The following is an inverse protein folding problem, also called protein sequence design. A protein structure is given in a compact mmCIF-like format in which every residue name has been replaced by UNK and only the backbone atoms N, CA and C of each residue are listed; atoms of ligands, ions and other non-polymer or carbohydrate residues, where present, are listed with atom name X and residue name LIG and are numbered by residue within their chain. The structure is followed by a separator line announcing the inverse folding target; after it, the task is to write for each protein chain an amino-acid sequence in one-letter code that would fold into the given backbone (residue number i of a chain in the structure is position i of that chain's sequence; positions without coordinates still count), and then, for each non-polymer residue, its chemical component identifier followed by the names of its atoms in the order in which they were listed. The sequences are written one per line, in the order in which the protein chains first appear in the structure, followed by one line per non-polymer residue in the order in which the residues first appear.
data_IF_479729349150
#
_entry.id   IF_479729349150
#
_cell.length_a   1.000
_cell.length_b   1.000
_cell.length_c   1.000
_cell.angle_alpha   90.00
_cell.angle_beta   90.00
_cell.angle_gamma   90.00
#
_symmetry.space_group_name_H-M   'P 1'
#
loop_
_entity.id
_entity.type
_entity.pdbx_description
1 polymer ?
#
# COMPACT_ATOMS: atom_id res chain seq x y z
N UNK A 1 -3.64 14.19 -11.90
CA UNK A 1 -3.17 13.31 -10.46
C UNK A 1 -4.26 13.72 -9.63
N UNK A 2 -4.33 12.53 -9.26
CA UNK A 2 -5.36 12.25 -8.29
C UNK A 2 -5.27 10.62 -7.75
N UNK A 3 -4.82 9.94 -7.05
CA UNK A 3 -5.64 9.63 -6.07
C UNK A 3 -4.37 9.71 -4.73
N UNK A 4 -5.28 9.94 -3.26
CA UNK A 4 -5.02 10.23 -1.78
C UNK A 4 -4.92 8.57 -1.46
N UNK A 5 -3.62 8.16 -1.03
CA UNK A 5 -3.50 6.87 -0.61
C UNK A 5 -4.24 6.86 0.46
N UNK A 6 -4.14 7.76 1.65
CA UNK A 6 -4.79 7.66 2.87
C UNK A 6 -6.34 8.06 2.40
N UNK A 7 -7.69 7.89 3.34
CA UNK A 7 -8.51 8.31 3.31
C UNK A 7 -8.80 9.46 4.63
N UNK A 8 -10.14 10.12 4.29
CA UNK A 8 -10.33 10.80 5.17
C UNK A 8 -10.71 10.03 6.09
N UNK A 9 -10.99 8.65 6.20
CA UNK A 9 -12.04 8.02 7.51
C UNK A 9 -10.29 7.40 7.85
N UNK A 10 -9.50 7.20 7.41
CA UNK A 10 -8.04 6.69 7.70
C UNK A 10 -7.59 7.97 8.94
N UNK A 11 -7.28 9.15 8.50
CA UNK A 11 -6.68 10.40 9.46
C UNK A 11 -8.28 10.52 10.09
N UNK A 12 -9.38 10.45 10.50
CA UNK A 12 -10.26 10.70 11.58
C UNK A 12 -10.19 9.39 12.48
N UNK A 13 -10.00 8.19 12.33
CA UNK A 13 -9.67 7.54 13.28
C UNK A 13 -7.92 7.44 13.92
N UNK A 14 -7.47 8.08 13.45
CA UNK A 14 -5.95 8.81 14.15
C UNK A 14 -6.35 10.13 14.98
N UNK A 15 -7.10 10.85 14.66
CA UNK A 15 -7.01 12.25 15.42
C UNK A 15 -8.70 11.98 16.09
N UNK A 16 -8.94 12.79 17.22
CA UNK A 16 -10.26 12.96 17.61
C UNK A 16 -11.09 14.34 16.87
N UNK A 17 -12.08 14.08 16.19
CA UNK A 17 -12.94 14.81 15.14
C UNK A 17 -12.58 16.47 15.26
N UNK A 18 -13.07 16.84 16.66
CA UNK A 18 -12.54 18.00 16.59
C UNK A 18 -10.86 18.50 16.26
N UNK A 19 -10.02 17.92 16.26
CA UNK A 19 -8.88 18.02 16.09
C UNK A 19 -8.63 18.27 14.54
N UNK A 20 -9.30 17.10 14.14
CA UNK A 20 -9.31 17.04 12.78
C UNK A 20 -10.03 18.53 11.91
N UNK A 21 -11.09 18.99 12.23
CA UNK A 21 -11.89 19.51 11.54
C UNK A 21 -10.98 20.97 12.01
N UNK A 22 -10.54 21.76 12.92
CA UNK A 22 -9.69 22.43 13.37
C UNK A 22 -8.32 22.45 12.25
N UNK A 23 -8.30 20.92 11.68
CA UNK A 23 -6.29 20.94 11.12
C UNK A 23 -7.20 21.20 9.72
N UNK A 24 -7.99 20.59 9.05
CA UNK A 24 -8.69 20.14 8.08
C UNK A 24 -9.26 22.10 7.31
N UNK A 25 -10.01 22.97 7.98
CA UNK A 25 -10.08 24.33 7.87
C UNK A 25 -11.20 24.26 6.87
N UNK A 26 -11.12 25.35 6.18
CA UNK A 26 -11.46 25.27 4.71
C UNK A 26 -11.10 24.59 2.97
N UNK A 27 -9.96 24.51 3.12
CA UNK A 27 -8.62 24.27 2.09
C UNK A 27 -8.35 22.59 2.53
N UNK A 28 -9.19 21.48 1.75
CA UNK A 28 -8.49 20.35 1.11
C UNK A 28 -7.12 20.01 0.72
N UNK A 29 -6.15 21.01 0.44
CA UNK A 29 -5.17 20.84 -0.72
C UNK A 29 -4.35 20.53 0.25
N UNK A 30 -4.19 21.31 1.87
CA UNK A 30 -3.39 20.81 2.53
C UNK A 30 -3.10 19.37 3.08
N UNK A 31 -4.24 18.38 3.32
CA UNK A 31 -4.37 17.03 3.31
C UNK A 31 -3.92 16.27 2.20
N UNK A 32 -3.92 17.48 0.57
CA UNK A 32 -3.44 16.38 -0.23
C UNK A 32 -1.86 16.52 -0.56
N UNK A 33 -1.18 17.48 -0.31
CA UNK A 33 0.29 17.76 0.05
C UNK A 33 0.87 17.06 1.20
N UNK A 34 0.06 17.10 2.06
CA UNK A 34 0.66 16.37 3.53
C UNK A 34 1.27 14.69 3.14
N UNK A 35 -0.51 13.72 2.02
CA UNK A 35 -0.47 12.75 1.97
C UNK A 35 0.62 12.05 0.60
N UNK A 36 1.09 13.72 -0.02
CA UNK A 36 1.89 13.59 -1.03
C UNK A 36 3.24 13.36 -0.83
N UNK A 37 3.16 14.51 0.45
CA UNK A 37 4.86 13.95 0.68
C UNK A 37 5.54 12.82 1.87
N UNK A 38 4.41 12.29 2.39
CA UNK A 38 4.52 11.19 3.11
C UNK A 38 4.18 9.88 2.41
N UNK A 39 3.47 9.49 1.55
CA UNK A 39 3.57 8.83 0.67
C UNK A 39 5.05 8.56 -0.40
N UNK A 40 5.54 9.74 -0.54
CA UNK A 40 6.51 9.70 -1.78
C UNK A 40 7.90 9.68 -0.51
N UNK A 41 7.52 10.04 0.77
CA UNK A 41 9.05 9.61 1.76
C UNK A 41 8.85 8.07 1.84
N UNK A 42 8.14 8.02 2.09
CA UNK A 42 7.56 6.29 2.38
C UNK A 42 8.23 5.19 1.19
N UNK A 43 7.81 5.60 0.11
CA UNK A 43 8.00 5.00 -1.31
C UNK A 43 9.54 5.17 -1.27
N UNK A 44 10.46 5.89 -1.01
CA UNK A 44 11.85 6.43 -1.07
C UNK A 44 12.82 5.56 -0.35
N UNK A 45 12.21 5.24 1.01
CA UNK A 45 12.79 3.83 1.82
C UNK A 45 12.07 2.58 1.10
N UNK A 46 11.27 2.47 0.58
CA UNK A 46 10.83 0.75 0.33
C UNK A 46 11.19 0.65 -1.12
N UNK A 47 11.53 1.23 -1.79
CA UNK A 47 11.32 1.55 -3.24
C UNK A 47 12.92 0.33 -3.44
N UNK A 48 13.69 0.05 -2.63
CA UNK A 48 15.06 -0.50 -2.88
C UNK A 48 15.28 -1.80 -2.53
N UNK A 49 13.80 -2.28 -1.74
CA UNK A 49 12.85 -3.77 -1.42
C UNK A 49 12.00 -4.11 -1.86
N UNK A 50 11.40 -3.40 -1.93
CA UNK A 50 9.58 -3.62 -1.91
C UNK A 50 9.56 -3.49 -3.18
N UNK A 51 8.79 -3.82 -3.95
CA UNK A 51 7.53 -3.78 -5.16
C UNK A 51 6.78 -2.03 -4.68
N UNK A 52 7.56 -0.95 -5.06
CA UNK A 52 6.40 -0.07 -4.23
C UNK A 52 5.08 0.14 -4.93
N UNK A 53 4.67 -0.67 -6.49
CA UNK A 53 3.37 -0.79 -6.90
C UNK A 53 2.58 -1.47 -5.82
N UNK A 54 2.89 -2.50 -5.47
CA UNK A 54 2.07 -3.68 -4.65
C UNK A 54 2.13 -2.65 -3.05
N UNK A 55 3.26 -2.03 -2.55
CA UNK A 55 2.77 -1.57 -1.53
C UNK A 55 2.09 -0.27 -1.34
N UNK A 56 1.26 0.36 -2.67
CA UNK A 56 0.83 1.52 -2.81
C UNK A 56 0.07 1.41 -4.11
N UNK A 57 -1.09 0.28 -4.10
CA UNK A 57 -2.46 -0.16 -4.99
C UNK A 57 -2.71 1.37 -6.05
N UNK A 58 -2.82 1.61 -6.87
CA UNK A 58 -3.57 2.64 -7.49
C UNK A 58 -5.68 2.22 -7.20
N UNK A 59 -5.61 3.13 -5.81
CA UNK A 59 -7.19 2.68 -6.20
C UNK A 59 -8.13 4.02 -6.84
N UNK A 60 -9.01 4.02 -7.31
CA UNK A 60 -9.95 5.06 -7.87
C UNK A 60 -11.61 4.80 -7.73
N UNK A 61 -12.06 6.30 -7.27
CA UNK A 61 -13.21 5.67 -7.20
C UNK A 61 -14.17 5.24 -8.23
N UNK A 62 -15.06 4.95 -8.23
CA UNK A 62 -16.30 4.22 -8.90
C UNK A 62 -16.75 5.16 -9.67
N UNK A 63 -16.53 4.46 -10.90
CA UNK A 63 -16.80 4.96 -12.04
C UNK A 63 -18.01 4.08 -12.96
N UNK A 64 -19.51 4.05 -12.94
CA UNK A 64 -19.95 3.08 -14.09
C UNK A 64 -19.56 3.31 -15.40
N UNK A 65 -19.01 4.13 -15.85
CA UNK A 65 -18.37 4.15 -17.43
C UNK A 65 -16.99 3.16 -17.29
N UNK A 66 -16.80 3.27 -16.66
CA UNK A 66 -15.32 2.34 -16.71
C UNK A 66 -15.82 0.90 -16.70
N UNK A 67 -14.50 0.42 -17.76
CA UNK A 67 -14.27 -1.15 -17.33
C UNK A 67 -13.40 -1.80 -16.09
N UNK A 68 -14.24 -2.87 -15.14
CA UNK A 68 -13.17 -3.37 -14.51
C UNK A 68 -13.08 -4.87 -14.82
N UNK A 69 -11.81 -5.56 -14.02
CA UNK A 69 -11.43 -6.96 -14.58
C UNK A 69 -11.38 -7.89 -13.07
N UNK A 70 -11.74 -9.31 -13.63
CA UNK A 70 -11.03 -9.52 -12.74
C UNK A 70 -9.75 -10.23 -12.81
N UNK A 71 -8.60 -10.14 -11.50
CA UNK A 71 -7.70 -10.45 -11.33
C UNK A 71 -8.05 -12.41 -12.02
N UNK A 72 -7.18 -12.68 -12.94
CA UNK A 72 -7.14 -14.16 -13.31
C UNK A 72 -6.78 -15.28 -12.40
N UNK A 73 -7.53 -16.23 -12.09
CA UNK A 73 -7.60 -17.26 -10.95
C UNK A 73 -5.67 -17.80 -10.58
N UNK A 74 -4.89 -17.84 -11.46
CA UNK A 74 -3.80 -18.37 -12.23
C UNK A 74 -2.88 -17.34 -11.45
N UNK A 75 -2.56 -16.12 -10.75
CA UNK A 75 -2.20 -14.72 -10.29
C UNK A 75 -0.80 -14.75 -10.43
N UNK A 76 0.24 -15.13 -11.67
CA UNK A 76 1.66 -14.76 -11.56
C UNK A 76 1.98 -13.32 -11.84
N UNK A 77 1.59 -12.56 -10.79
CA UNK A 77 2.31 -11.06 -10.50
C UNK A 77 3.12 -10.47 -11.77
N UNK A 78 3.88 -11.26 -11.94
CA UNK A 78 4.93 -10.72 -13.06
C UNK A 78 4.48 -10.68 -14.32
N UNK A 79 3.38 -11.15 -14.22
CA UNK A 79 2.82 -11.13 -16.44
C UNK A 79 2.36 -9.61 -16.21
N UNK A 80 1.17 -9.71 -15.49
CA UNK A 80 0.09 -8.43 -15.71
C UNK A 80 0.91 -7.64 -15.40
N UNK A 81 2.45 -7.00 -14.83
CA UNK A 81 3.17 -5.74 -15.10
C UNK A 81 3.50 -5.19 -16.71
N UNK A 82 3.01 -5.76 -17.34
CA UNK A 82 3.23 -5.15 -19.19
C UNK A 82 1.47 -4.65 -19.40
N UNK A 83 1.07 -5.11 -19.29
CA UNK A 83 -0.37 -4.05 -20.10
C UNK A 83 -1.19 -3.61 -19.33
N UNK A 84 -0.99 -2.30 -19.64
CA UNK A 84 -1.90 -1.48 -19.33
C UNK A 84 -3.41 -1.35 -18.54
N UNK A 85 -2.84 -0.56 -17.04
CA UNK A 85 -4.35 -0.33 -16.48
C UNK A 85 -5.46 -1.28 -16.70
N UNK A 86 -5.55 -2.33 -16.36
CA UNK A 86 -6.70 -2.87 -15.32
C UNK A 86 -6.97 -2.15 -14.24
N UNK A 87 -8.28 -1.61 -14.43
CA UNK A 87 -8.93 -1.01 -12.62
C UNK A 87 -9.56 -2.14 -11.60
N UNK A 88 -8.46 -3.01 -10.81
CA UNK A 88 -9.10 -3.86 -10.24
C UNK A 88 -9.69 -3.71 -9.19
N UNK A 89 -9.05 -2.20 -8.15
CA UNK A 89 -10.08 -1.62 -6.68
C UNK A 89 -10.70 -0.59 -7.33
N UNK A 90 -11.71 -0.83 -6.39
CA UNK A 90 -12.39 0.35 -6.49
C UNK A 90 -13.04 1.38 -5.17
N UNK A 91 -12.38 2.16 -5.09
CA UNK A 91 -13.31 3.09 -3.56
C UNK A 91 -14.68 3.81 -4.08
N UNK A 92 -15.62 3.10 -2.91
CA UNK A 92 -17.60 3.50 -3.21
C UNK A 92 -17.76 3.28 -1.59
N UNK A 93 -18.77 4.25 -1.16
CA UNK A 93 -19.26 4.39 -0.02
C UNK A 93 -18.27 4.30 1.37
N UNK A 94 -16.92 4.88 1.47
CA UNK A 94 -16.43 4.32 2.56
C UNK A 94 -15.48 3.17 2.89
N UNK A 95 -15.36 2.70 1.37
CA UNK A 95 -15.22 1.07 1.62
C UNK A 95 -14.26 0.96 0.10
N UNK A 96 -13.46 -0.23 0.60
CA UNK A 96 -12.38 -0.85 -1.14
C UNK A 96 -13.33 -2.04 -1.27
N UNK A 97 -13.38 -2.10 -2.96
CA UNK A 97 -13.58 -3.58 -3.48
C UNK A 97 -12.67 -3.46 -4.58
N UNK A 98 -12.65 -5.38 -4.21
CA UNK A 98 -12.08 -5.86 -5.17
C UNK A 98 -13.04 -6.47 -6.52
N UNK A 99 -12.38 -6.41 -7.59
CA UNK A 99 -13.69 -6.97 -8.48
C UNK A 99 -13.25 -8.67 -8.69
N UNK A 100 -14.18 -9.82 -8.84
CA UNK A 100 -14.70 -10.61 -9.15
C UNK A 100 -14.34 -11.28 -9.98
N UNK A 101 -15.25 -10.74 -10.95
CA UNK A 101 -15.72 -10.85 -12.14
C UNK A 101 -15.82 -9.67 -12.75
N UNK A 102 -15.52 -9.58 -14.33
CA UNK A 102 -15.51 -8.46 -15.50
C UNK A 102 -16.30 -7.54 -15.21
N UNK A 103 -17.07 -6.62 -14.99
CA UNK A 103 -18.00 -5.91 -15.21
C UNK A 103 -18.04 -4.66 -15.49
N UNK A 104 -18.69 -4.07 -16.15
CA UNK A 104 -18.74 -2.56 -16.52
C UNK A 104 -20.40 -2.23 -16.00
N UNK A 105 -20.56 -0.62 -15.23
CA UNK A 105 -21.55 -0.49 -14.80
C UNK A 105 -22.68 -1.13 -14.04
N UNK A 106 -21.78 -1.74 -12.92
CA UNK A 106 -22.43 -2.90 -12.03
C UNK A 106 -22.05 -2.13 -10.58
N UNK A 107 -22.74 -1.52 -9.92
CA UNK A 107 -22.23 -0.81 -8.44
C UNK A 107 -21.75 -1.80 -7.60
N UNK A 108 -20.55 -1.59 -6.87
CA UNK A 108 -19.09 -2.15 -5.88
C UNK A 108 -20.74 -2.74 -5.05
N UNK A 109 -21.45 -2.46 -4.63
CA UNK A 109 -22.56 -3.24 -3.65
C UNK A 109 -23.50 -4.25 -4.01
N UNK A 110 -22.92 -5.06 -5.28
CA UNK A 110 -23.03 -6.03 -5.93
C UNK A 110 -22.00 -7.30 -5.34
N UNK A 111 -22.08 -8.12 -4.42
CA UNK A 111 -21.59 -9.21 -4.25
C UNK A 111 -20.95 -10.22 -4.80
N UNK A 112 -21.55 -10.06 -6.11
CA UNK A 112 -21.54 -11.79 -6.91
C UNK A 112 -20.24 -11.25 -7.82
N UNK A 113 -20.06 -9.76 -8.36
CA UNK A 113 -19.45 -9.15 -9.21
C UNK A 113 -17.76 -8.33 -8.18
N UNK A 114 -18.11 -7.96 -6.93
CA UNK A 114 -17.28 -7.61 -6.37
C UNK A 114 -17.29 -8.09 -4.74
N UNK A 115 -16.32 -8.40 -4.12
CA UNK A 115 -15.68 -8.28 -2.62
C UNK A 115 -15.28 -7.04 -2.00
N UNK A 116 -15.63 -6.69 -0.93
CA UNK A 116 -15.12 -6.15 0.14
C UNK A 116 -13.57 -6.20 0.05
N UNK A 117 -12.39 -5.52 0.22
CA UNK A 117 -11.07 -5.78 0.70
C UNK A 117 -9.91 -5.04 -0.01
N UNK A 118 -9.76 -4.22 1.74
CA UNK A 118 -8.61 -3.39 0.95
C UNK A 118 -7.27 -3.81 0.73
N UNK A 119 -6.34 -3.53 -0.56
CA UNK A 119 -5.36 -3.76 -0.96
C UNK A 119 -4.45 -3.01 -0.37
N UNK A 120 -4.46 -2.42 0.73
CA UNK A 120 -3.40 -1.76 1.13
C UNK A 120 -2.84 -2.69 2.30
N UNK A 121 -1.40 -2.67 2.65
CA UNK A 121 -0.94 -3.34 3.44
C UNK A 121 -0.83 -2.19 5.16
N UNK A 122 -1.81 -2.71 6.15
CA UNK A 122 -1.88 -2.03 7.53
C UNK A 122 -0.86 -1.21 8.30
N UNK A 123 0.46 -2.16 7.89
CA UNK A 123 1.38 -1.48 8.56
C UNK A 123 1.65 -0.13 7.65
N UNK A 124 1.90 0.29 6.69
CA UNK A 124 2.13 0.96 5.75
C UNK A 124 0.99 2.03 5.70
N UNK A 125 0.25 2.00 6.44
CA UNK A 125 -1.42 3.08 6.40
C UNK A 125 -0.91 3.51 7.39
N UNK A 126 -0.68 2.81 8.62
CA UNK A 126 -0.24 2.99 9.67
C UNK A 126 0.60 4.18 9.57
N UNK A 127 2.07 3.77 9.12
CA UNK A 127 3.34 4.62 8.59
C UNK A 127 3.07 5.73 7.86
N UNK A 128 2.01 5.77 7.17
CA UNK A 128 2.11 7.12 6.24
C UNK A 128 1.06 8.38 7.13
N UNK A 129 0.07 7.47 7.55
CA UNK A 129 -0.81 8.08 8.48
C UNK A 129 0.09 8.99 9.57
N UNK A 130 0.89 8.58 10.31
CA UNK A 130 1.81 9.21 11.60
C UNK A 130 2.44 10.39 10.95
N UNK A 131 3.15 10.57 9.54
CA UNK A 131 3.99 10.86 8.73
C UNK A 131 3.02 12.04 8.36
N UNK A 132 1.77 11.79 7.70
CA UNK A 132 0.88 12.85 7.61
C UNK A 132 -0.01 13.49 8.05
N UNK A 133 0.25 12.95 9.27
CA UNK A 133 -0.50 13.92 10.53
C UNK A 133 0.55 14.54 11.09
N UNK A 134 2.02 14.49 11.35
CA UNK A 134 3.27 15.23 11.69
C UNK A 134 3.49 16.25 11.22
N UNK A 135 3.33 15.79 9.37
CA UNK A 135 3.83 17.08 8.29
C UNK A 135 2.57 17.99 8.38
N UNK A 136 0.90 17.51 8.74
CA UNK A 136 0.10 18.46 8.96
C UNK A 136 0.16 19.56 9.88
N UNK A 137 0.59 18.94 11.08
CA UNK A 137 0.56 19.81 12.36
C UNK A 137 1.72 20.92 11.97
N UNK A 138 3.33 20.39 11.11
CA UNK A 138 4.00 21.05 11.29
C UNK A 138 3.92 22.75 10.03
N UNK A 139 2.88 22.36 9.47
CA UNK A 139 2.16 23.66 8.33
C UNK A 139 1.26 24.33 9.68
N UNK A 140 0.38 23.14 10.47
CA UNK A 140 -0.64 24.57 10.77
C UNK A 140 -0.02 25.69 12.15
N UNK A 141 1.03 24.74 12.73
CA UNK A 141 1.21 25.18 14.50
C UNK A 141 3.01 24.38 14.30
N UNK A 142 3.93 25.22 13.55
CA UNK A 142 5.27 24.51 13.62
C UNK A 142 5.48 24.79 15.47
N UNK A 143 5.24 25.65 15.85
CA UNK A 143 5.81 25.85 17.41
C UNK A 143 5.10 25.16 18.58
N UNK A 144 4.14 24.60 18.75
CA UNK A 144 3.25 23.60 19.08
C UNK A 144 2.79 22.18 18.55
N UNK A 145 4.03 21.43 18.19
CA UNK A 145 3.74 20.09 18.06
C UNK A 145 3.73 19.62 19.07
N UNK A 146 2.24 18.60 19.44
CA UNK A 146 2.14 17.67 20.48
C UNK A 146 3.28 16.56 20.82
N UNK A 147 4.44 16.36 22.07
CA UNK A 147 5.23 15.32 22.20
C UNK A 147 4.76 14.27 21.49
N UNK A 148 3.99 13.73 21.87
CA UNK A 148 3.02 12.10 21.03
C UNK A 148 2.76 12.15 19.59
N UNK A 149 2.88 12.95 18.67
CA UNK A 149 2.98 13.62 17.49
C UNK A 149 4.25 13.28 17.11
N UNK A 150 5.36 13.84 17.13
CA UNK A 150 7.10 13.58 17.25
C UNK A 150 7.49 12.36 17.46
N UNK A 151 6.94 11.68 18.77
CA UNK A 151 7.37 10.73 19.52
C UNK A 151 7.21 9.40 17.83
N UNK A 152 5.86 9.44 17.50
CA UNK A 152 5.09 8.47 16.39
C UNK A 152 5.60 8.70 14.96
N UNK A 153 6.23 9.80 15.08
CA UNK A 153 6.80 10.28 13.81
C UNK A 153 8.61 9.21 13.87
N UNK A 154 9.07 9.95 15.30
CA UNK A 154 10.06 9.11 14.95
C UNK A 154 10.52 7.73 15.23
N UNK A 155 8.92 6.77 15.36
CA UNK A 155 9.03 5.53 15.59
C UNK A 155 8.95 4.75 14.10
N UNK A 156 8.21 5.66 13.55
CA UNK A 156 7.74 5.60 12.10
C UNK A 156 9.14 5.62 11.30
N UNK A 157 9.73 6.47 11.62
CA UNK A 157 11.31 6.62 10.85
C UNK A 157 12.01 5.85 11.18
N UNK A 158 12.59 5.16 12.25
CA UNK A 158 13.23 4.05 12.53
C UNK A 158 12.45 2.92 11.80
N UNK A 159 11.60 3.00 12.32
CA UNK A 159 10.95 1.49 11.48
C UNK A 159 11.19 1.33 9.80
N UNK A 160 11.36 2.60 9.01
CA UNK A 160 11.52 2.27 7.79
C UNK A 160 13.15 2.76 7.69
N UNK A 161 14.04 3.28 8.36
CA UNK A 161 15.86 3.02 8.58
C UNK A 161 15.68 1.43 8.60
N UNK A 162 15.29 0.86 9.84
CA UNK A 162 15.57 -0.84 10.18
C UNK A 162 15.08 -1.21 8.89
N UNK A 163 13.78 -1.02 8.21
CA UNK A 163 13.70 -2.05 6.98
C UNK A 163 14.37 -2.14 5.46
N UNK A 164 14.82 -0.25 5.53
CA UNK A 164 15.97 -0.58 4.59
C UNK A 164 17.27 -0.79 5.12
N UNK A 165 17.45 -1.33 6.78
CA UNK A 165 18.88 -1.68 6.79
C UNK A 165 18.72 -3.43 7.01
N UNK A 166 17.61 -3.86 6.53
CA UNK A 166 17.64 -5.15 6.64
C UNK A 166 17.76 -6.17 8.02
N UNK A 167 17.13 -5.26 8.93
CA UNK A 167 17.14 -5.40 10.65
C UNK A 167 15.64 -6.19 11.01
N UNK A 168 15.18 -5.71 10.27
CA UNK A 168 13.66 -5.87 10.22
C UNK A 168 12.99 -6.25 8.50
N UNK A 169 12.22 -7.77 8.86
CA UNK A 169 11.62 -8.17 7.53
C UNK A 169 9.68 -8.15 7.95
N UNK A 170 9.42 -7.01 7.47
CA UNK A 170 8.13 -6.83 7.38
C UNK A 170 7.15 -7.99 6.51
N UNK A 171 6.19 -8.00 6.81
CA UNK A 171 4.82 -8.83 5.99
C UNK A 171 4.72 -8.23 4.80
N UNK A 172 5.63 -7.52 3.64
CA UNK A 172 5.30 -6.83 2.64
C UNK A 172 5.88 -7.50 1.28
N UNK A 173 4.87 -7.48 0.51
CA UNK A 173 4.81 -7.87 -0.90
C UNK A 173 6.18 -7.82 -1.02
N UNK A 174 7.13 -8.94 -1.74
CA UNK A 174 8.48 -8.58 -2.04
C UNK A 174 8.75 -8.82 -3.40
N UNK A 175 9.32 -7.95 -4.14
CA UNK A 175 9.58 -8.32 -5.57
C UNK A 175 9.82 -9.74 -5.79
N UNK A 176 9.12 -9.83 -7.29
CA UNK A 176 9.18 -11.33 -7.72
C UNK A 176 10.61 -11.35 -8.13
N UNK A 177 11.08 -12.25 -7.80
CA UNK A 177 12.82 -12.10 -8.57
C UNK A 177 12.23 -13.19 -9.09
N UNK A 178 12.27 -12.77 -10.91
CA UNK A 178 12.63 -14.33 -12.14
C UNK A 178 13.49 -14.38 -11.86
N UNK A 179 14.15 -15.77 -10.92
CA UNK A 179 15.01 -16.34 -11.33
C UNK A 179 14.80 -17.66 -11.81
N UNK A 180 15.52 -17.73 -13.45
CA UNK A 180 15.46 -18.65 -14.05
C UNK A 180 16.63 -19.76 -13.11
N UNK A 181 16.17 -20.70 -12.77
CA UNK A 181 16.31 -21.51 -12.15
C UNK A 181 15.86 -22.77 -11.31
N UNK A 182 15.32 -23.79 -11.90
CA UNK A 182 14.46 -25.18 -11.75
C UNK A 182 14.91 -25.16 -10.16
N UNK A 183 13.99 -25.46 -9.26
CA UNK A 183 13.75 -26.19 -7.66
C UNK A 183 14.53 -27.33 -8.23
N UNK A 184 15.70 -27.99 -7.54
CA UNK A 184 16.00 -28.87 -6.38
C UNK A 184 16.98 -28.90 -5.13
N UNK A 185 16.94 -28.95 -4.03
CA UNK A 185 17.89 -29.14 -3.21
C UNK A 185 18.51 -30.42 -3.43
N UNK A 186 19.93 -30.43 -4.11
CA UNK A 186 20.72 -31.33 -4.07
C UNK A 186 21.51 -31.60 -2.33
N UNK A 187 20.60 -31.82 -1.66
CA UNK A 187 21.50 -32.51 -0.03
C UNK A 187 21.80 -34.03 -0.05
N UNK A 188 23.14 -34.29 0.04
CA UNK A 188 23.77 -35.20 0.62
C UNK A 188 23.36 -36.92 0.28
N UNK A 189 24.26 -37.28 -0.71
CA UNK A 189 24.07 -38.75 -1.22
C UNK A 189 25.56 -38.85 -1.87
N UNK A 190 26.04 -39.75 -0.56
CA UNK A 190 27.95 -39.99 -1.47
C UNK A 190 27.36 -41.27 -2.37
N UNK A 191 27.74 -40.98 -3.57
CA UNK A 191 27.36 -42.28 -4.65
C UNK A 191 28.80 -43.35 -4.34
N UNK A 192 28.66 -44.02 -3.67
CA UNK A 192 29.74 -45.33 -3.79
C UNK A 192 30.43 -45.33 -5.80
N UNK A 193 31.88 -45.15 -5.18
CA UNK A 193 32.24 -46.01 -6.45
C UNK A 193 31.88 -47.06 -6.97
N UNK A 194 31.16 -47.42 -8.18
CA UNK A 194 30.81 -48.78 -8.21
C UNK A 194 32.83 -49.32 -8.63
N UNK A 195 33.01 -49.94 -8.03
CA UNK A 195 34.40 -50.76 -8.63
C UNK A 195 33.82 -51.64 -9.60
N UNK A 196 34.57 -51.42 -10.76
CA UNK A 196 34.12 -52.51 -11.84
C UNK A 196 34.72 -53.78 -11.84
N UNK A 197 34.35 -55.02 -11.72
CA UNK A 197 34.68 -56.21 -11.58
C UNK A 197 34.43 -56.77 -12.90
#
# INVERSE_FOLDING_TARGET
MLYYFLTTSDLQAALKQDQFDSIRGDDDNNIIIADTQATTFAIDYLRERFAAEDCFPIISDYDALSEYKAAPADYDRTIYRLNNQIVNYVYFEEKFYKCKQDCSGIDPTNSTYWAEHDPRPARIVDCVTAIAIYKLHTRINPRKIPQLRRDRYDEEREWLAQVLGKEITPDLPRPVVINDSIDYPIWGSNTPQQTLY
#
